data_IF_837127844877
#
_entry.id   IF_837127844877
#
_cell.length_a   1.000
_cell.length_b   1.000
_cell.length_c   1.000
_cell.angle_alpha   90.00
_cell.angle_beta   90.00
_cell.angle_gamma   90.00
#
_symmetry.space_group_name_H-M   'P 1'
#
loop_
_entity.id
_entity.type
_entity.pdbx_description
1 polymer ?
#
# COMPACT_ATOMS: atom_id res chain seq x y z
N UNK A 1 5.43 -33.54 1.28
CA UNK A 1 5.84 -33.12 -0.41
C UNK A 1 6.04 -31.48 -0.32
N UNK A 2 5.03 -30.95 0.96
CA UNK A 2 5.37 -29.55 0.76
C UNK A 2 6.74 -28.79 1.53
N UNK A 3 7.44 -29.22 2.33
CA UNK A 3 8.67 -29.22 2.96
C UNK A 3 9.83 -28.36 1.64
N UNK A 4 9.86 -29.35 0.75
CA UNK A 4 10.93 -29.42 -0.68
C UNK A 4 9.96 -27.86 -1.28
N UNK A 5 8.96 -28.01 -1.40
CA UNK A 5 8.56 -26.89 -2.44
C UNK A 5 8.64 -25.38 -1.73
N UNK A 6 8.63 -25.23 -0.53
CA UNK A 6 8.47 -23.96 0.69
C UNK A 6 10.21 -23.95 0.19
N UNK A 7 11.23 -24.37 0.16
CA UNK A 7 12.84 -24.82 0.34
C UNK A 7 13.38 -23.93 -0.91
N UNK A 8 12.67 -24.59 -2.03
CA UNK A 8 12.36 -23.90 -3.07
C UNK A 8 12.36 -22.54 -3.60
N UNK A 9 11.16 -22.35 -3.33
CA UNK A 9 10.66 -20.82 -3.21
C UNK A 9 11.28 -20.25 -2.56
N UNK A 10 11.93 -20.32 -1.27
CA UNK A 10 12.67 -19.28 -0.69
C UNK A 10 14.44 -19.10 -1.27
N UNK A 11 14.62 -20.40 -1.56
CA UNK A 11 15.86 -20.28 -2.71
C UNK A 11 15.90 -19.28 -4.29
N UNK A 12 15.17 -19.26 -4.60
CA UNK A 12 14.57 -18.59 -5.58
C UNK A 12 14.32 -17.25 -5.20
N UNK A 13 13.82 -16.73 -4.44
CA UNK A 13 13.50 -15.52 -3.71
C UNK A 13 14.57 -14.59 -3.06
N UNK A 14 15.82 -15.96 -2.42
CA UNK A 14 17.33 -15.20 -1.93
C UNK A 14 18.07 -14.79 -3.42
N UNK A 15 18.15 -15.37 -4.18
CA UNK A 15 18.46 -15.42 -5.78
C UNK A 15 18.10 -14.15 -6.42
N UNK A 16 16.58 -13.61 -6.38
CA UNK A 16 16.41 -13.12 -6.94
C UNK A 16 16.55 -11.39 -6.37
N UNK A 17 16.89 -11.61 -4.99
CA UNK A 17 16.90 -10.48 -3.96
C UNK A 17 18.34 -10.29 -3.94
N UNK A 18 18.93 -11.06 -3.83
CA UNK A 18 20.77 -10.81 -4.43
C UNK A 18 21.14 -10.09 -5.89
N UNK A 19 20.38 -10.79 -7.02
CA UNK A 19 20.19 -9.50 -7.91
C UNK A 19 20.08 -8.22 -7.73
N UNK A 20 18.72 -7.55 -7.13
CA UNK A 20 18.27 -6.51 -6.17
C UNK A 20 19.25 -5.93 -6.01
N UNK A 21 19.88 -6.37 -4.71
CA UNK A 21 21.12 -5.85 -3.82
C UNK A 21 22.29 -5.57 -4.72
N UNK A 22 22.79 -6.41 -5.46
CA UNK A 22 23.48 -5.88 -6.87
C UNK A 22 23.08 -4.14 -7.39
N UNK A 23 22.17 -4.31 -8.02
CA UNK A 23 21.51 -3.34 -8.95
C UNK A 23 21.62 -1.64 -7.21
N UNK A 24 21.12 -1.98 -6.30
CA UNK A 24 20.69 -1.28 -5.38
C UNK A 24 22.33 -0.59 -4.84
N UNK A 25 23.61 -1.69 -4.91
CA UNK A 25 24.63 -1.07 -4.74
C UNK A 25 24.97 -0.63 -5.54
N UNK A 26 25.51 -0.85 -6.37
CA UNK A 26 26.21 -0.36 -8.06
C UNK A 26 25.26 1.24 -8.14
N UNK A 27 24.28 1.37 -7.62
CA UNK A 27 23.60 2.95 -7.58
C UNK A 27 24.12 3.61 -6.72
N UNK A 28 24.21 3.16 -5.33
CA UNK A 28 24.44 3.82 -3.97
C UNK A 28 26.00 4.23 -4.02
N UNK A 29 27.12 3.34 -4.97
CA UNK A 29 28.16 3.88 -5.15
C UNK A 29 28.48 4.53 -6.43
N UNK A 30 27.64 4.98 -7.15
CA UNK A 30 27.68 5.87 -7.94
C UNK A 30 26.40 7.17 -7.57
N UNK A 31 25.84 7.17 -6.36
CA UNK A 31 25.28 7.87 -5.87
C UNK A 31 24.73 9.59 -6.86
N UNK A 32 25.89 10.09 -6.12
CA UNK A 32 26.00 11.33 -6.97
C UNK A 32 25.41 11.60 -8.70
N UNK A 33 26.04 10.50 -9.30
CA UNK A 33 25.65 10.32 -10.63
C UNK A 33 24.34 10.15 -10.90
N UNK A 34 23.73 8.72 -10.38
CA UNK A 34 22.59 8.15 -10.30
C UNK A 34 21.43 9.52 -10.42
N UNK A 35 21.88 10.32 -9.03
CA UNK A 35 20.37 11.12 -8.45
C UNK A 35 20.49 12.32 -10.04
N UNK A 36 21.07 12.52 -11.16
CA UNK A 36 20.92 13.25 -12.14
C UNK A 36 20.16 12.90 -13.24
N UNK A 37 19.75 11.36 -13.23
CA UNK A 37 19.36 10.28 -14.27
C UNK A 37 17.97 9.60 -13.61
N UNK A 38 16.72 10.11 -13.47
CA UNK A 38 15.64 9.97 -12.95
C UNK A 38 15.80 8.23 -13.73
N UNK A 39 16.02 7.29 -14.72
CA UNK A 39 16.16 6.41 -15.02
C UNK A 39 16.89 5.76 -13.87
N UNK A 40 18.01 5.60 -13.87
CA UNK A 40 18.56 5.02 -13.33
C UNK A 40 18.24 4.84 -11.36
N UNK A 41 17.28 6.59 -10.88
CA UNK A 41 17.31 6.41 -10.07
C UNK A 41 16.02 5.20 -9.46
N UNK A 42 14.81 5.16 -10.94
CA UNK A 42 13.64 4.61 -11.41
C UNK A 42 14.35 3.12 -10.85
N UNK A 43 15.36 2.71 -11.38
CA UNK A 43 16.10 1.30 -11.51
C UNK A 43 15.96 1.03 -9.95
N UNK A 44 16.58 1.90 -9.06
CA UNK A 44 16.77 1.33 -7.79
C UNK A 44 15.52 1.49 -6.73
N UNK A 45 14.54 2.18 -7.20
CA UNK A 45 13.22 2.14 -6.85
C UNK A 45 12.50 0.77 -6.82
N UNK A 46 12.71 0.51 -8.14
CA UNK A 46 11.81 -1.13 -8.79
C UNK A 46 13.21 -2.43 -8.01
N UNK A 47 14.32 -2.03 -7.65
CA UNK A 47 15.09 -3.08 -7.10
C UNK A 47 14.28 -3.43 -5.51
N UNK A 48 14.14 -1.94 -5.06
CA UNK A 48 13.95 -1.97 -3.54
C UNK A 48 11.98 -2.34 -3.78
N UNK A 49 11.77 -2.21 -4.32
CA UNK A 49 10.09 -2.60 -4.61
C UNK A 49 9.84 -3.67 -4.35
N UNK A 50 10.60 -4.33 -5.78
CA UNK A 50 10.83 -6.32 -5.59
C UNK A 50 11.08 -6.94 -4.52
N UNK A 51 11.86 -6.66 -3.80
CA UNK A 51 12.54 -7.08 -2.56
C UNK A 51 11.25 -7.29 -1.73
N UNK A 52 11.09 -5.80 -1.44
CA UNK A 52 9.80 -5.78 -0.51
C UNK A 52 8.57 -6.63 -0.14
N UNK A 53 7.87 -6.95 -2.60
CA UNK A 53 6.89 -7.52 -2.24
C UNK A 53 7.37 -9.08 -2.56
N UNK A 54 8.57 -9.71 -2.47
CA UNK A 54 8.82 -10.92 -2.15
C UNK A 54 8.92 -11.04 -0.66
N UNK A 55 9.29 -10.28 -0.08
CA UNK A 55 9.54 -10.07 1.47
C UNK A 55 8.84 -10.90 2.06
N UNK A 56 7.18 -9.67 1.65
CA UNK A 56 6.29 -9.43 2.00
C UNK A 56 5.05 -10.81 1.57
N UNK A 57 5.45 -11.52 0.36
CA UNK A 57 5.19 -12.90 0.59
C UNK A 57 5.40 -13.91 1.29
N UNK A 58 6.73 -13.77 1.55
CA UNK A 58 6.99 -14.92 2.01
C UNK A 58 7.00 -14.40 3.78
N UNK A 59 6.53 -13.69 4.30
CA UNK A 59 6.67 -13.11 5.56
C UNK A 59 7.32 -12.78 6.54
N UNK A 60 8.71 -12.31 5.74
CA UNK A 60 10.03 -11.89 5.96
C UNK A 60 9.78 -10.57 6.35
N UNK A 61 9.17 -9.62 7.69
CA UNK A 61 8.85 -8.47 8.19
C UNK A 61 9.86 -7.67 8.43
N UNK A 62 11.39 -8.09 8.78
CA UNK A 62 12.25 -7.54 8.91
C UNK A 62 12.71 -7.13 7.43
N UNK A 63 13.34 -7.53 6.50
CA UNK A 63 13.26 -7.65 5.03
C UNK A 63 12.51 -6.45 4.16
N UNK A 64 10.90 -6.56 4.47
CA UNK A 64 10.10 -6.04 3.93
C UNK A 64 9.92 -4.45 4.97
N UNK A 65 10.30 -4.44 5.66
CA UNK A 65 10.49 -2.69 6.45
C UNK A 65 11.63 -2.43 5.80
N UNK A 66 12.54 -3.00 6.06
CA UNK A 66 13.76 -2.28 5.22
C UNK A 66 14.07 -1.59 4.06
N UNK A 67 13.20 -2.75 3.11
CA UNK A 67 13.14 -3.05 1.46
C UNK A 67 12.08 -1.69 1.18
N UNK A 68 11.37 -1.61 2.02
CA UNK A 68 10.65 -0.50 2.06
C UNK A 68 10.88 1.15 2.47
N UNK A 69 11.63 0.81 3.60
CA UNK A 69 12.20 2.29 3.73
C UNK A 69 13.12 2.32 3.01
N UNK A 70 14.23 1.63 2.05
CA UNK A 70 15.04 2.30 0.86
C UNK A 70 14.09 2.67 -0.07
N UNK A 71 13.08 2.11 -0.53
CA UNK A 71 11.88 2.49 -1.39
C UNK A 71 11.36 4.06 -1.78
N UNK A 72 10.94 4.18 -0.27
CA UNK A 72 10.37 5.19 0.23
C UNK A 72 11.61 6.35 -0.01
N UNK A 73 13.14 6.14 0.56
CA UNK A 73 14.23 7.02 0.21
C UNK A 73 14.54 7.17 -0.93
N UNK A 74 14.25 6.33 -1.75
CA UNK A 74 14.38 6.63 -4.09
C UNK A 74 13.61 7.17 -4.11
N UNK A 75 12.00 7.51 -3.62
CA UNK A 75 11.19 7.68 -3.78
C UNK A 75 11.26 9.33 -3.86
N UNK A 76 11.96 9.71 -2.82
CA UNK A 76 12.40 11.21 -2.87
C UNK A 76 13.27 11.81 -3.10
N UNK A 77 14.14 10.70 -3.70
CA UNK A 77 15.27 10.76 -4.75
C UNK A 77 15.02 11.28 -6.09
N UNK A 78 13.80 10.24 -6.42
CA UNK A 78 13.26 10.53 -7.81
C UNK A 78 12.00 11.79 -7.78
N UNK A 79 11.67 12.31 -7.04
CA UNK A 79 10.73 12.92 -6.69
C UNK A 79 11.52 14.60 -6.78
N UNK A 80 12.53 14.89 -6.14
CA UNK A 80 13.30 16.14 -5.57
C UNK A 80 14.73 15.67 -6.04
N UNK A 81 14.91 17.04 -6.94
CA UNK A 81 16.48 17.60 -7.06
C UNK A 81 17.31 17.67 -5.79
N UNK A 82 18.07 16.88 -5.55
CA UNK A 82 18.72 16.41 -4.46
C UNK A 82 20.34 16.81 -4.80
N UNK A 83 21.02 17.79 -4.06
CA UNK A 83 22.62 17.37 -4.27
C UNK A 83 23.30 16.11 -3.39
N UNK A 84 23.76 14.84 -3.91
CA UNK A 84 24.32 14.44 -3.12
C UNK A 84 25.31 14.66 -2.64
N UNK A 85 25.75 14.44 -1.25
CA UNK A 85 26.76 14.55 -0.16
C UNK A 85 27.24 13.42 0.28
N UNK A 86 28.37 13.21 0.64
CA UNK A 86 29.09 11.98 1.35
C UNK A 86 27.99 11.97 2.74
N UNK A 87 27.71 12.06 3.63
CA UNK A 87 26.66 12.48 4.74
C UNK A 87 25.65 11.12 3.76
N UNK A 88 25.04 11.54 2.83
CA UNK A 88 23.25 11.18 2.46
C UNK A 88 23.80 9.34 2.11
N UNK A 89 25.03 9.52 1.44
CA UNK A 89 25.71 8.37 0.83
C UNK A 89 25.81 7.43 1.93
N UNK A 90 26.86 7.87 2.65
CA UNK A 90 26.56 7.04 3.90
C UNK A 90 25.81 6.72 4.71
N UNK A 91 24.65 7.27 4.81
CA UNK A 91 23.21 7.15 5.27
C UNK A 91 22.49 5.48 4.55
N UNK A 92 22.86 6.07 2.97
CA UNK A 92 22.01 4.90 2.20
C UNK A 92 23.26 3.47 2.62
N UNK A 93 23.72 3.78 2.28
CA UNK A 93 24.61 2.24 2.14
C UNK A 93 24.59 1.84 3.35
N UNK A 94 24.52 2.36 4.62
CA UNK A 94 24.31 1.87 6.21
C UNK A 94 22.75 0.90 6.06
N UNK A 95 21.44 1.37 5.52
CA UNK A 95 20.12 0.66 5.52
C UNK A 95 20.52 -0.34 4.21
N UNK A 96 21.66 -0.03 3.03
CA UNK A 96 21.39 -1.08 2.01
C UNK A 96 22.01 -2.25 2.98
N UNK A 97 23.35 -2.10 3.72
CA UNK A 97 24.03 -3.12 4.57
C UNK A 97 22.99 -3.96 5.45
N UNK A 98 21.95 -3.22 6.22
CA UNK A 98 20.67 -3.59 7.18
C UNK A 98 20.00 -4.36 6.11
N UNK A 99 19.79 -4.23 4.53
CA UNK A 99 18.87 -4.64 3.85
C UNK A 99 19.75 -6.56 3.62
N UNK A 100 20.53 -6.25 3.21
CA UNK A 100 21.98 -6.60 3.02
C UNK A 100 22.07 -8.11 4.12
N UNK A 101 22.32 -7.48 5.39
CA UNK A 101 22.46 -8.51 6.45
C UNK A 101 21.20 -9.85 6.67
N UNK A 102 19.97 -8.93 6.83
CA UNK A 102 18.87 -9.50 6.77
C UNK A 102 18.73 -10.50 5.98
N UNK A 103 19.09 -11.03 4.41
CA UNK A 103 18.85 -11.68 3.25
C UNK A 103 19.61 -12.71 3.70
N UNK A 104 21.14 -12.13 3.86
CA UNK A 104 22.14 -13.11 4.04
C UNK A 104 22.19 -13.81 5.42
N UNK A 105 20.79 -13.44 6.17
CA UNK A 105 20.46 -14.39 7.28
C UNK A 105 19.08 -15.47 6.44
N UNK A 106 18.89 -15.05 5.79
CA UNK A 106 17.91 -16.31 4.85
C UNK A 106 19.18 -17.54 4.65
N UNK A 107 20.20 -17.33 4.62
CA UNK A 107 20.86 -18.67 3.71
C UNK A 107 21.68 -19.13 5.32
N UNK A 108 21.28 -18.48 6.11
CA UNK A 108 22.36 -19.26 7.59
C UNK A 108 22.16 -20.86 7.76
N UNK A 109 22.82 -21.74 8.41
CA UNK A 109 22.96 -22.73 8.42
C UNK A 109 21.93 -23.66 9.35
N UNK A 110 21.47 -22.45 9.95
CA UNK A 110 20.56 -22.67 11.42
C UNK A 110 18.86 -22.13 11.04
N UNK A 111 18.35 -21.74 10.08
CA UNK A 111 17.77 -21.48 9.39
C UNK A 111 17.43 -19.51 9.80
N UNK A 112 16.58 -19.15 8.97
CA UNK A 112 15.83 -17.82 9.51
C UNK A 112 15.01 -17.50 11.05
N UNK A 113 15.76 -17.18 11.82
CA UNK A 113 14.84 -16.38 13.16
C UNK A 113 14.36 -15.33 13.43
N UNK A 114 13.01 -15.14 13.38
CA UNK A 114 12.44 -13.55 12.97
C UNK A 114 13.21 -13.27 14.03
N UNK A 115 13.53 -13.26 15.32
CA UNK A 115 13.74 -12.45 16.08
C UNK A 115 15.31 -12.17 16.48
N UNK A 116 16.37 -12.94 15.58
CA UNK A 116 17.59 -12.40 15.32
C UNK A 116 17.23 -10.88 14.05
N UNK A 117 16.14 -11.23 13.30
CA UNK A 117 16.15 -10.11 11.78
C UNK A 117 15.58 -9.04 12.65
N UNK A 118 14.82 -9.36 13.73
CA UNK A 118 14.34 -8.18 14.49
C UNK A 118 15.10 -6.97 15.27
N UNK A 119 16.23 -8.24 15.98
CA UNK A 119 17.33 -7.26 16.77
C UNK A 119 18.15 -6.52 15.18
N UNK A 120 18.73 -6.99 14.05
CA UNK A 120 19.14 -6.02 13.22
C UNK A 120 17.83 -5.11 12.72
N UNK A 121 16.99 -5.29 12.79
CA UNK A 121 16.06 -3.85 12.39
C UNK A 121 16.14 -2.83 13.25
N UNK A 122 15.82 -3.56 14.92
CA UNK A 122 15.49 -2.40 15.79
C UNK A 122 17.39 -1.82 15.90
N UNK A 123 18.51 -2.26 16.00
CA UNK A 123 19.55 -2.09 15.77
C UNK A 123 19.70 -0.81 14.53
N UNK A 124 19.76 -0.92 13.88
CA UNK A 124 19.46 -0.37 12.17
C UNK A 124 18.40 0.96 12.50
N UNK A 125 17.40 1.24 13.33
CA UNK A 125 16.05 1.79 13.56
C UNK A 125 16.71 3.38 13.57
N UNK A 126 17.80 3.81 14.60
CA UNK A 126 18.59 5.33 14.04
C UNK A 126 18.65 6.13 13.38
N UNK A 127 19.88 4.40 12.54
CA UNK A 127 19.78 4.89 11.32
C UNK A 127 18.81 5.64 10.29
N UNK A 128 17.79 4.68 9.97
CA UNK A 128 16.76 5.18 9.07
C UNK A 128 16.21 6.32 9.69
N UNK A 129 16.33 7.43 10.53
CA UNK A 129 15.56 8.25 11.21
C UNK A 129 16.19 9.20 10.49
N UNK A 130 17.69 8.99 10.73
CA UNK A 130 18.75 10.08 10.19
C UNK A 130 18.79 9.96 8.74
N UNK A 131 18.56 9.36 8.49
CA UNK A 131 18.36 9.22 6.85
C UNK A 131 17.47 9.86 6.27
N UNK A 132 15.77 9.33 6.87
CA UNK A 132 14.99 10.02 6.61
C UNK A 132 14.52 11.46 7.09
N UNK A 133 14.93 12.02 8.21
CA UNK A 133 15.57 13.86 8.94
C UNK A 133 16.40 14.28 7.71
N UNK A 134 17.39 13.64 7.43
CA UNK A 134 18.29 14.11 6.09
C UNK A 134 17.71 14.30 5.04
N UNK A 135 17.06 13.63 4.38
CA UNK A 135 16.31 13.23 3.13
C UNK A 135 15.42 14.51 3.13
N UNK A 136 14.64 14.45 4.39
CA UNK A 136 13.69 15.91 4.87
C UNK A 136 14.42 17.29 4.70
N UNK A 137 15.76 17.75 5.33
CA UNK A 137 16.03 18.74 5.55
C UNK A 137 16.66 19.22 4.38
N UNK A 138 17.15 18.08 2.69
CA UNK A 138 17.63 18.62 1.73
C UNK A 138 16.46 18.82 1.05
N UNK A 139 15.41 18.67 1.16
CA UNK A 139 13.98 18.62 0.37
C UNK A 139 13.51 20.18 0.69
N UNK A 140 13.56 20.59 2.24
CA UNK A 140 12.97 21.97 2.40
C UNK A 140 13.81 22.61 2.43
N UNK A 141 15.17 22.57 1.59
CA UNK A 141 16.03 23.62 1.36
C UNK A 141 16.72 24.13 2.90
N UNK A 142 16.50 24.15 3.75
CA UNK A 142 17.19 23.98 5.37
C UNK A 142 18.74 23.56 5.06
N UNK A 143 19.28 23.83 4.44
CA UNK A 143 20.92 24.27 4.21
C UNK A 143 20.96 24.27 6.38
N UNK A 144 21.46 23.26 7.06
CA UNK A 144 22.17 23.29 7.99
C UNK A 144 23.53 23.12 8.18
N UNK A 145 24.20 24.33 7.93
CA UNK A 145 25.74 24.25 7.82
C UNK A 145 25.47 24.05 9.18
N UNK A 146 27.08 23.44 9.59
CA UNK A 146 27.04 23.86 11.29
C UNK A 146 27.50 24.86 11.38
N UNK A 147 26.89 25.70 12.57
CA UNK A 147 27.34 27.11 13.15
C UNK A 147 29.28 26.61 13.81
N UNK A 148 30.24 27.02 13.58
CA UNK A 148 31.17 27.55 14.17
C UNK A 148 31.93 28.78 13.59
N UNK A 149 31.74 29.72 14.42
CA UNK A 149 32.57 30.69 14.39
C UNK A 149 31.35 31.86 13.47
N UNK A 150 31.20 33.01 14.56
CA UNK A 150 31.17 33.90 14.76
C UNK A 150 29.95 34.71 15.50
N UNK A 151 30.64 35.24 17.03
CA UNK A 151 29.62 35.55 17.55
C UNK A 151 29.11 37.29 17.36
N UNK A 152 28.33 37.88 17.89
CA UNK A 152 28.24 39.63 18.34
C UNK A 152 27.31 40.35 16.91
N UNK A 153 26.27 41.08 17.45
CA UNK A 153 26.17 41.70 18.41
C UNK A 153 24.52 42.03 18.47
N UNK A 154 24.26 42.08 20.21
CA UNK A 154 22.98 42.58 20.22
C UNK A 154 22.29 43.81 19.84
N UNK A 155 21.09 44.02 20.17
CA UNK A 155 20.18 44.71 20.62
C UNK A 155 19.09 45.82 19.76
N UNK A 156 17.53 46.12 20.10
CA UNK A 156 16.86 46.26 21.46
C UNK A 156 15.33 46.29 21.10
N UNK A 157 14.74 46.20 22.00
CA UNK A 157 13.10 46.36 22.59
C UNK A 157 12.27 46.61 21.26
N UNK A 158 10.99 45.99 21.65
CA UNK A 158 9.85 45.70 22.76
C UNK A 158 9.31 47.30 22.13
N UNK A 159 7.86 46.94 22.30
CA UNK A 159 6.23 47.42 22.81
C UNK A 159 5.14 46.50 22.19
N UNK A 160 4.74 46.48 23.47
CA UNK A 160 3.09 45.84 23.91
C UNK A 160 2.17 46.73 23.01
N UNK A 161 0.65 46.80 22.94
CA UNK A 161 -0.56 45.77 23.13
C UNK A 161 -1.76 45.92 22.23
N UNK A 162 -2.21 45.20 22.26
CA UNK A 162 -3.92 45.20 22.35
C UNK A 162 -4.83 44.05 22.38
N UNK A 163 -5.47 43.51 23.28
CA UNK A 163 -6.32 42.41 23.40
C UNK A 163 -8.03 43.55 23.24
N UNK A 164 -8.23 42.82 23.05
CA UNK A 164 -9.91 43.05 22.97
C UNK A 164 -10.52 41.27 22.99
N UNK A 165 -10.90 41.25 24.36
CA UNK A 165 -11.78 40.02 24.45
C UNK A 165 -13.28 40.51 23.94
N UNK A 166 -13.80 39.09 23.60
CA UNK A 166 -15.43 38.27 24.40
C UNK A 166 -16.39 39.24 23.97
N UNK A 167 -16.91 38.00 22.97
CA UNK A 167 -18.47 37.57 22.96
C UNK A 167 -18.98 35.87 22.64
N UNK A 168 -19.39 35.52 23.43
CA UNK A 168 -20.00 34.13 22.96
C UNK A 168 -21.51 34.62 21.99
N UNK A 169 -21.96 33.69 20.87
CA UNK A 169 -22.77 32.97 21.09
C UNK A 169 -23.17 32.58 19.80
N UNK A 170 -23.78 31.31 19.33
CA UNK A 170 -24.13 30.47 18.51
C UNK A 170 -24.68 30.88 16.91
N UNK A 171 -24.32 30.16 16.01
CA UNK A 171 -25.24 29.65 15.11
C UNK A 171 -24.35 29.15 14.40
N UNK A 172 -25.19 27.75 13.56
CA UNK A 172 -24.64 26.76 12.66
C UNK A 172 -24.35 26.71 11.17
N UNK A 173 -22.98 26.28 10.69
CA UNK A 173 -23.17 25.60 9.38
C UNK A 173 -21.80 24.71 9.13
N UNK A 174 -21.54 23.53 9.03
CA UNK A 174 -20.96 22.86 8.37
C UNK A 174 -19.19 22.80 7.75
N UNK A 175 -18.52 21.69 8.00
CA UNK A 175 -17.58 21.68 7.42
C UNK A 175 -16.09 21.43 8.29
N UNK A 176 -16.45 20.98 9.60
CA UNK A 176 -15.01 20.45 10.35
C UNK A 176 -15.33 18.98 10.40
N UNK A 177 -14.13 18.11 9.98
CA UNK A 177 -13.86 16.82 10.60
C UNK A 177 -13.20 16.56 11.66
N UNK A 178 -13.57 15.80 12.51
CA UNK A 178 -12.29 15.23 13.48
C UNK A 178 -10.89 15.75 13.28
N UNK A 179 -10.15 15.97 14.34
CA UNK A 179 -8.38 16.48 13.78
C UNK A 179 -7.63 15.34 13.94
N UNK A 180 -8.23 14.01 14.17
CA UNK A 180 -7.84 12.97 13.77
C UNK A 180 -8.50 11.83 12.48
N UNK A 181 -9.07 12.90 11.78
CA UNK A 181 -9.49 11.88 10.46
C UNK A 181 -8.37 10.98 9.90
N UNK A 182 -7.50 11.91 9.40
CA UNK A 182 -6.16 11.17 8.48
C UNK A 182 -6.22 9.57 9.15
N UNK A 183 -5.36 9.87 10.55
CA UNK A 183 -5.27 8.99 11.52
C UNK A 183 -6.28 7.63 11.21
N UNK A 184 -7.40 8.25 11.72
CA UNK A 184 -8.63 6.88 11.93
C UNK A 184 -8.65 6.46 10.08
N UNK A 185 -8.52 7.15 9.77
CA UNK A 185 -9.09 6.32 7.96
C UNK A 185 -7.93 5.31 7.95
N UNK A 186 -6.61 6.05 8.06
CA UNK A 186 -5.42 4.72 7.87
C UNK A 186 -5.65 4.05 8.68
N UNK A 187 -6.45 3.77 10.09
CA UNK A 187 -6.49 2.84 10.64
C UNK A 187 -7.07 1.97 9.95
N UNK A 188 -8.65 2.21 9.74
CA UNK A 188 -9.46 1.53 9.35
C UNK A 188 -9.19 1.15 7.86
N UNK A 189 -8.24 1.33 7.18
CA UNK A 189 -7.40 0.92 5.46
C UNK A 189 -6.85 0.03 5.89
N UNK A 190 -6.58 -0.48 7.38
CA UNK A 190 -5.83 -1.31 7.77
C UNK A 190 -6.72 -2.08 8.34
N UNK A 191 -6.93 -2.54 9.20
CA UNK A 191 -8.57 -3.32 9.26
C UNK A 191 -9.08 -3.66 7.65
N UNK A 192 -9.28 -3.09 6.68
CA UNK A 192 -9.76 -3.62 5.34
C UNK A 192 -8.84 -4.29 4.80
N UNK A 193 -7.73 -4.04 4.50
CA UNK A 193 -6.43 -4.88 3.82
C UNK A 193 -6.02 -6.07 4.52
N UNK A 194 -6.34 -5.77 6.10
CA UNK A 194 -6.00 -7.62 6.84
C UNK A 194 -7.16 -8.53 6.44
N UNK A 195 -8.58 -8.14 6.28
CA UNK A 195 -9.54 -8.53 5.36
C UNK A 195 -9.97 -8.95 4.34
N UNK A 196 -9.15 -8.32 3.41
CA UNK A 196 -8.65 -8.31 2.25
C UNK A 196 -7.53 -9.52 1.90
N UNK A 197 -7.12 -9.89 2.92
CA UNK A 197 -6.31 -10.60 2.39
C UNK A 197 -6.46 -11.92 3.07
N UNK A 198 -7.26 -12.23 3.76
CA UNK A 198 -8.31 -13.16 4.03
C UNK A 198 -9.30 -13.65 2.64
N UNK A 199 -9.63 -15.30 2.18
CA UNK A 199 -10.70 -15.70 1.73
C UNK A 199 -11.78 -14.51 1.31
N UNK A 200 -12.52 -14.80 0.53
CA UNK A 200 -13.66 -14.10 -0.02
C UNK A 200 -14.65 -14.74 0.63
N UNK A 201 -14.84 -14.79 1.98
CA UNK A 201 -16.00 -15.15 2.83
C UNK A 201 -17.49 -14.30 2.54
N UNK A 202 -18.62 -14.46 2.69
CA UNK A 202 -19.79 -13.96 2.95
C UNK A 202 -19.82 -13.02 4.34
N UNK A 203 -18.93 -13.64 5.40
CA UNK A 203 -18.30 -13.16 6.96
C UNK A 203 -17.38 -12.30 6.09
N UNK A 204 -16.57 -12.15 5.71
CA UNK A 204 -15.55 -10.67 5.60
C UNK A 204 -16.05 -9.84 4.82
N UNK A 205 -17.14 -9.80 4.39
CA UNK A 205 -17.39 -9.08 2.99
C UNK A 205 -18.27 -8.37 3.93
N UNK A 206 -19.03 -8.95 4.69
CA UNK A 206 -20.41 -7.77 6.04
C UNK A 206 -19.46 -7.48 6.80
N UNK A 207 -17.80 -7.98 7.33
CA UNK A 207 -16.93 -6.84 8.05
C UNK A 207 -16.59 -5.83 7.05
N UNK A 208 -15.76 -5.36 5.72
CA UNK A 208 -15.77 -4.85 5.37
C UNK A 208 -16.41 -4.03 4.90
N UNK A 209 -17.77 -4.02 4.65
CA UNK A 209 -19.09 -2.78 4.67
C UNK A 209 -19.40 -2.79 6.01
N UNK A 210 -18.89 -3.14 7.10
CA UNK A 210 -18.89 -2.35 8.42
C UNK A 210 -17.78 -1.23 8.40
N UNK A 211 -16.80 -1.88 7.81
CA UNK A 211 -15.71 -0.56 7.98
C UNK A 211 -16.19 0.15 6.91
N UNK A 212 -17.05 0.11 5.86
CA UNK A 212 -17.26 1.10 4.87
C UNK A 212 -18.08 2.13 5.26
N UNK A 213 -18.98 1.48 6.45
CA UNK A 213 -20.23 2.49 7.00
C UNK A 213 -19.33 3.37 8.23
N UNK A 214 -18.26 2.77 8.98
CA UNK A 214 -17.38 3.75 9.87
C UNK A 214 -16.70 4.42 8.66
N UNK A 215 -16.16 4.23 7.88
CA UNK A 215 -15.25 4.67 7.18
C UNK A 215 -16.39 6.48 6.74
N UNK A 216 -17.64 6.11 6.25
CA UNK A 216 -18.99 6.86 6.33
C UNK A 216 -18.87 8.11 6.98
N UNK A 217 -19.36 7.59 8.24
CA UNK A 217 -19.82 8.59 9.56
C UNK A 217 -18.03 9.54 9.78
N UNK A 218 -17.20 9.08 9.72
CA UNK A 218 -15.63 9.61 9.76
C UNK A 218 -16.00 11.19 8.70
N UNK A 219 -16.26 11.30 7.94
CA UNK A 219 -16.52 12.36 6.79
C UNK A 219 -18.03 12.57 6.79
N UNK A 220 -18.66 12.84 7.83
CA UNK A 220 -19.91 13.36 7.90
C UNK A 220 -20.04 14.76 7.85
N UNK A 221 -20.33 14.97 6.84
CA UNK A 221 -20.96 16.28 6.22
C UNK A 221 -20.15 16.62 4.55
N UNK A 222 -19.23 15.44 4.05
CA UNK A 222 -18.40 16.08 2.76
C UNK A 222 -19.56 14.98 2.19
N UNK A 223 -20.18 15.37 1.42
CA UNK A 223 -21.05 14.75 0.12
C UNK A 223 -20.58 13.75 -0.77
N UNK A 224 -19.13 14.02 -1.74
CA UNK A 224 -18.16 13.52 -2.53
C UNK A 224 -17.40 12.61 -1.85
N UNK A 225 -16.75 12.72 -0.58
CA UNK A 225 -16.65 11.22 0.40
C UNK A 225 -17.81 10.29 0.36
N UNK A 226 -19.31 10.91 0.97
CA UNK A 226 -19.85 9.71 1.15
C UNK A 226 -20.34 9.08 -0.05
N UNK A 227 -20.61 9.43 -0.82
CA UNK A 227 -20.45 9.30 -2.42
C UNK A 227 -19.23 8.02 -2.85
N UNK A 228 -18.01 8.34 -2.81
CA UNK A 228 -16.80 7.84 -2.84
C UNK A 228 -17.23 6.65 -2.35
N UNK A 229 -17.11 6.73 -0.69
CA UNK A 229 -17.60 5.20 0.35
C UNK A 229 -18.43 4.36 -0.07
N UNK A 230 -19.61 5.33 -0.07
CA UNK A 230 -20.89 4.41 -0.75
C UNK A 230 -20.35 3.78 -2.27
N UNK A 231 -19.60 4.09 -3.20
CA UNK A 231 -19.11 2.95 -4.35
C UNK A 231 -18.21 2.15 -3.64
N UNK A 232 -17.53 1.85 -2.76
CA UNK A 232 -16.62 1.29 -2.67
C UNK A 232 -17.48 0.37 -1.65
N UNK A 233 -18.20 0.45 -0.86
CA UNK A 233 -19.36 -0.48 -0.28
C UNK A 233 -19.95 -1.29 -1.21
N UNK A 234 -20.32 -1.17 -2.22
CA UNK A 234 -21.61 -1.53 -3.49
C UNK A 234 -20.71 -2.30 -3.99
N UNK A 235 -19.22 -2.48 -4.67
CA UNK A 235 -18.37 -2.82 -4.99
C UNK A 235 -17.81 -3.66 -4.06
N UNK A 236 -17.85 -4.02 -2.48
CA UNK A 236 -17.68 -5.23 -1.64
C UNK A 236 -18.60 -6.12 -1.78
N UNK A 237 -19.54 -5.31 -1.37
CA UNK A 237 -21.01 -6.30 -1.28
C UNK A 237 -21.20 -7.06 -2.79
N UNK A 238 -20.79 -6.97 -3.83
CA UNK A 238 -20.79 -7.58 -5.21
C UNK A 238 -20.30 -8.89 -4.47
N UNK A 239 -20.44 -10.75 -4.79
CA UNK A 239 -19.72 -11.42 -4.48
C UNK A 239 -19.02 -12.07 -5.66
N UNK A 240 -18.80 -11.68 -7.15
CA UNK A 240 -18.08 -11.66 -8.14
C UNK A 240 -16.76 -10.79 -8.20
N UNK A 241 -16.63 -9.78 -7.20
CA UNK A 241 -15.70 -9.17 -7.11
C UNK A 241 -14.80 -10.00 -6.48
N UNK A 242 -13.05 -10.22 -7.33
CA UNK A 242 -12.65 -10.62 -6.11
C UNK A 242 -11.41 -10.04 -4.83
N UNK A 243 -11.42 -10.61 -3.82
CA UNK A 243 -10.56 -9.21 -3.15
C UNK A 243 -9.15 -8.94 -3.34
N UNK A 244 -8.69 -9.39 -4.62
CA UNK A 244 -7.51 -9.13 -5.17
C UNK A 244 -7.80 -7.95 -6.20
N UNK A 245 -9.00 -8.04 -6.92
CA UNK A 245 -9.47 -6.97 -7.89
C UNK A 245 -9.85 -5.31 -7.02
N UNK A 246 -10.15 -6.08 -5.90
CA UNK A 246 -11.43 -4.45 -5.03
C UNK A 246 -10.35 -3.87 -4.34
N UNK A 247 -9.10 -4.57 -3.45
CA UNK A 247 -8.14 -4.16 -2.82
C UNK A 247 -7.14 -2.89 -2.79
N UNK A 248 -6.87 -2.93 -4.44
CA UNK A 248 -5.40 -2.44 -4.82
C UNK A 248 -6.60 -0.96 -5.03
N UNK A 249 -7.51 -0.84 -5.56
CA UNK A 249 -8.47 0.47 -6.09
C UNK A 249 -9.00 0.73 -5.01
N UNK A 250 -9.91 0.00 -3.98
CA UNK A 250 -10.73 0.49 -2.67
C UNK A 250 -9.81 1.13 -1.93
N UNK A 251 -8.60 0.63 -1.68
CA UNK A 251 -7.58 1.43 -0.23
C UNK A 251 -6.94 2.95 -1.43
N UNK A 252 -6.64 2.34 -2.41
CA UNK A 252 -6.08 4.02 -3.27
C UNK A 252 -7.01 4.91 -2.88
N UNK A 253 -8.11 4.82 -3.60
CA UNK A 253 -9.08 5.65 -3.54
C UNK A 253 -9.53 6.20 -2.35
N UNK A 254 -9.86 5.37 -1.65
CA UNK A 254 -9.87 6.35 -0.11
C UNK A 254 -9.35 6.87 0.38
N UNK A 255 -7.44 6.18 0.62
CA UNK A 255 -6.49 6.85 1.13
C UNK A 255 -5.93 8.19 -0.15
N UNK A 256 -6.08 8.10 -1.29
CA UNK A 256 -6.45 9.56 -1.87
C UNK A 256 -7.22 10.38 -1.57
N UNK A 257 -8.28 10.26 -1.43
CA UNK A 257 -9.61 11.07 -0.84
C UNK A 257 -9.24 11.22 0.20
N UNK A 258 -8.51 10.70 1.11
CA UNK A 258 -8.41 10.92 2.79
C UNK A 258 -7.42 11.78 2.66
N UNK A 259 -6.34 11.95 2.22
CA UNK A 259 -4.79 12.80 2.27
C UNK A 259 -5.30 14.29 1.73
N UNK A 260 -6.17 14.17 0.31
CA UNK A 260 -6.49 15.52 -0.19
C UNK A 260 -7.48 15.84 0.84
N UNK A 261 -8.32 15.46 1.81
CA UNK A 261 -9.11 16.02 2.29
C UNK A 261 -8.23 17.18 4.07
N UNK A 262 -7.26 16.28 4.00
CA UNK A 262 -6.54 15.99 5.52
C UNK A 262 -5.59 17.42 4.89
N UNK A 263 -4.76 17.39 3.86
CA UNK A 263 -3.59 18.77 3.17
C UNK A 263 -4.82 19.69 3.38
N UNK A 264 -6.03 19.67 2.48
CA UNK A 264 -6.66 20.86 2.76
C UNK A 264 -7.62 21.59 4.53
N UNK A 265 -7.00 20.78 5.75
CA UNK A 265 -7.91 21.10 6.81
C UNK A 265 -7.26 22.24 7.29
N UNK A 266 -7.91 23.44 7.96
CA UNK A 266 -7.81 24.04 8.16
C UNK A 266 -8.34 25.33 7.21
N UNK A 267 -8.44 25.46 5.65
CA UNK A 267 -8.78 26.30 5.16
C UNK A 267 -9.97 25.80 4.58
N UNK A 268 -11.10 26.81 4.33
CA UNK A 268 -12.24 26.36 3.84
C UNK A 268 -12.69 26.46 2.70
N UNK A 269 -11.95 27.49 1.59
CA UNK A 269 -12.02 27.24 0.76
C UNK A 269 -10.94 26.09 -0.19
N UNK A 270 -10.18 25.70 0.32
CA UNK A 270 -9.52 24.45 -0.23
C UNK A 270 -10.19 23.15 0.29
N UNK A 271 -10.78 23.29 0.87
CA UNK A 271 -11.46 22.22 1.85
C UNK A 271 -12.55 21.97 0.99
N UNK A 272 -13.04 22.91 -0.11
CA UNK A 272 -14.12 22.81 -0.80
C UNK A 272 -13.66 22.61 -2.13
N UNK A 273 -12.69 23.12 -2.52
CA UNK A 273 -12.14 22.42 -3.97
C UNK A 273 -11.44 20.95 -3.32
N UNK A 274 -10.63 20.32 -2.06
CA UNK A 274 -10.86 19.06 -2.24
C UNK A 274 -11.67 18.03 -2.41
N UNK A 275 -12.85 18.74 -1.49
CA UNK A 275 -14.31 17.70 -1.63
C UNK A 275 -14.76 17.85 -2.99
N UNK A 276 -14.57 18.58 -3.37
CA UNK A 276 -15.39 18.79 -5.06
C UNK A 276 -14.52 17.64 -5.85
N UNK A 277 -12.94 17.58 -5.85
CA UNK A 277 -11.96 16.60 -6.68
C UNK A 277 -11.97 15.28 -6.50
N UNK A 278 -12.78 15.18 -5.22
CA UNK A 278 -13.34 13.58 -4.28
C UNK A 278 -14.23 13.11 -5.39
N UNK A 279 -13.86 12.12 -6.68
CA UNK A 279 -15.20 11.19 -7.33
C UNK A 279 -14.35 9.90 -7.43
N UNK A 280 -15.35 8.53 -7.08
CA UNK A 280 -15.02 7.58 -7.43
C UNK A 280 -14.32 6.77 -9.01
N UNK A 281 -13.62 6.57 -9.19
CA UNK A 281 -13.27 6.18 -10.46
C UNK A 281 -14.06 5.44 -11.18
N UNK A 282 -13.79 5.73 -12.55
CA UNK A 282 -14.68 4.55 -13.65
C UNK A 282 -14.49 3.19 -13.46
N UNK A 283 -13.41 2.77 -13.18
CA UNK A 283 -13.59 1.51 -12.80
C UNK A 283 -13.86 0.89 -11.47
N UNK A 284 -13.74 1.69 -10.29
CA UNK A 284 -14.55 1.49 -9.13
C UNK A 284 -16.21 1.37 -9.10
N UNK A 285 -16.41 2.23 -9.97
CA UNK A 285 -18.17 2.34 -10.48
C UNK A 285 -18.43 1.18 -11.57
N UNK A 286 -17.91 0.85 -12.48
CA UNK A 286 -18.29 -0.27 -13.19
C UNK A 286 -18.06 -1.81 -11.88
N UNK A 287 -17.31 -1.53 -11.19
CA UNK A 287 -17.51 -2.80 -10.25
C UNK A 287 -18.07 -2.55 -9.24
N UNK A 288 -18.76 -1.95 -9.19
CA UNK A 288 -20.24 -1.40 -7.80
C UNK A 288 -21.70 -1.10 -8.64
N UNK A 289 -21.47 -1.21 -10.48
CA UNK A 289 -22.91 -0.75 -10.82
C UNK A 289 -23.19 -2.43 -11.32
N UNK A 290 -22.63 -3.65 -10.96
CA UNK A 290 -22.70 -4.66 -11.59
C UNK A 290 -23.90 -5.88 -10.38
N UNK A 291 -24.37 -5.09 -9.65
CA UNK A 291 -25.46 -5.12 -8.22
C UNK A 291 -26.81 -4.82 -8.63
N UNK A 292 -26.79 -4.09 -9.51
CA UNK A 292 -28.10 -3.16 -9.36
C UNK A 292 -28.75 -3.42 -11.13
N UNK A 293 -29.40 -4.58 -11.71
CA UNK A 293 -30.53 -4.01 -12.56
C UNK A 293 -31.36 -5.18 -12.51
N UNK A 294 -32.81 -4.52 -12.58
CA UNK A 294 -33.90 -5.77 -12.04
C UNK A 294 -33.83 -6.56 -13.78
N UNK A 295 -34.75 -7.55 -13.74
CA UNK A 295 -35.26 -8.48 -14.37
C UNK A 295 -34.73 -8.55 -15.93
N UNK A 296 -34.15 -9.40 -16.76
CA UNK A 296 -34.14 -8.67 -18.38
C UNK A 296 -32.76 -8.48 -19.03
N UNK A 297 -31.52 -9.14 -19.01
CA UNK A 297 -31.08 -9.71 -20.19
C UNK A 297 -29.95 -10.64 -19.89
N UNK A 298 -30.89 -11.75 -20.26
CA UNK A 298 -29.96 -13.21 -20.75
C UNK A 298 -28.02 -13.41 -21.52
N UNK A 299 -27.81 -14.10 -20.61
CA UNK A 299 -26.60 -15.37 -20.55
C UNK A 299 -24.93 -14.97 -20.97
N UNK A 300 -24.70 -15.07 -19.93
CA UNK A 300 -23.25 -15.62 -19.76
C UNK A 300 -23.31 -16.57 -18.53
N UNK A 301 -23.23 -17.62 -19.27
CA UNK A 301 -23.35 -19.05 -17.91
C UNK A 301 -22.29 -18.95 -16.86
N UNK A 302 -22.70 -19.49 -15.95
CA UNK A 302 -22.06 -19.75 -14.54
C UNK A 302 -20.36 -20.38 -15.58
N UNK A 303 -19.46 -19.51 -15.09
CA UNK A 303 -18.04 -20.03 -15.49
C UNK A 303 -17.26 -20.50 -13.97
N UNK A 304 -17.16 -22.06 -14.30
CA UNK A 304 -16.44 -22.84 -12.98
C UNK A 304 -15.36 -23.32 -13.20
N UNK A 305 -14.04 -22.67 -13.08
CA UNK A 305 -12.83 -22.98 -12.62
C UNK A 305 -12.77 -24.44 -12.41
N UNK A 306 -11.91 -25.38 -12.86
CA UNK A 306 -11.79 -26.73 -12.88
C UNK A 306 -9.91 -26.92 -12.53
N UNK A 307 -9.77 -27.54 -11.51
CA UNK A 307 -8.31 -27.85 -11.14
C UNK A 307 -8.25 -29.00 -12.36
N UNK A 308 -6.64 -29.32 -12.92
CA UNK A 308 -6.29 -30.11 -13.91
C UNK A 308 -6.05 -31.50 -13.27
N UNK A 309 -6.36 -31.50 -12.03
CA UNK A 309 -6.00 -33.28 -11.59
C UNK A 309 -7.88 -33.62 -11.36
N UNK A 310 -8.02 -34.70 -12.26
CA UNK A 310 -9.15 -35.50 -12.57
C UNK A 310 -10.11 -35.57 -11.02
N UNK A 311 -9.78 -36.07 -10.28
CA UNK A 311 -10.47 -36.18 -8.84
C UNK A 311 -11.30 -34.90 -8.03
N UNK A 312 -10.43 -33.99 -8.22
CA UNK A 312 -10.71 -32.48 -7.95
C UNK A 312 -11.38 -32.04 -9.02
N UNK A 313 -11.14 -31.89 -10.28
CA UNK A 313 -11.94 -31.65 -11.25
C UNK A 313 -13.86 -32.58 -11.27
N UNK A 314 -13.72 -33.08 -10.98
CA UNK A 314 -15.28 -34.16 -10.62
C UNK A 314 -15.22 -33.93 -9.63
N UNK A 315 -15.11 -33.45 -8.32
CA UNK A 315 -15.52 -32.71 -7.31
C UNK A 315 -16.12 -31.55 -7.35
N UNK A 316 -15.27 -30.77 -8.18
CA UNK A 316 -15.51 -29.33 -8.55
C UNK A 316 -17.27 -29.69 -9.36
N UNK A 317 -17.31 -30.37 -10.48
CA UNK A 317 -18.22 -30.17 -11.00
C UNK A 317 -19.43 -31.35 -10.36
N UNK A 318 -19.37 -31.66 -9.60
CA UNK A 318 -20.74 -32.08 -8.45
C UNK A 318 -21.16 -31.13 -7.81
N UNK A 319 -20.25 -30.29 -7.23
CA UNK A 319 -20.91 -29.22 -6.54
C UNK A 319 -21.62 -28.64 -7.21
N UNK A 320 -20.80 -27.97 -8.57
CA UNK A 320 -21.38 -26.99 -9.25
C UNK A 320 -22.88 -27.08 -10.26
N UNK A 321 -23.11 -28.44 -10.48
CA UNK A 321 -24.02 -29.03 -11.54
C UNK A 321 -24.87 -29.82 -10.51
N UNK A 322 -26.61 -29.87 -10.93
CA UNK A 322 -27.26 -31.05 -10.38
C UNK A 322 -27.33 -31.96 -11.10
N UNK A 323 -28.26 -33.18 -11.11
CA UNK A 323 -27.62 -34.60 -11.31
C UNK A 323 -28.54 -34.72 -12.77
N UNK A 324 -29.32 -33.81 -13.62
CA UNK A 324 -29.34 -33.88 -14.98
C UNK A 324 -28.71 -33.42 -15.72
N UNK A 325 -27.83 -32.17 -15.19
CA UNK A 325 -27.01 -31.16 -15.60
C UNK A 325 -25.68 -32.14 -16.15
N UNK A 326 -25.05 -32.80 -15.12
CA UNK A 326 -23.90 -33.65 -14.87
C UNK A 326 -24.43 -34.78 -16.53
N UNK A 327 -25.30 -35.33 -16.25
CA UNK A 327 -25.59 -36.38 -17.27
C UNK A 327 -25.70 -36.43 -18.57
N UNK A 328 -25.78 -34.46 -18.83
CA UNK A 328 -26.10 -33.97 -20.31
C UNK A 328 -24.77 -33.53 -20.51
N UNK A 329 -23.79 -32.95 -19.51
CA UNK A 329 -22.13 -32.68 -19.54
C UNK A 329 -21.17 -34.10 -20.26
N UNK A 330 -21.75 -35.23 -19.19
CA UNK A 330 -20.55 -36.39 -19.16
C UNK A 330 -21.27 -36.90 -20.95
N UNK A 331 -22.27 -36.92 -21.33
CA UNK A 331 -22.98 -37.54 -22.92
C UNK A 331 -22.13 -36.25 -24.12
N UNK A 332 -22.00 -34.70 -23.64
CA UNK A 332 -21.37 -34.21 -24.41
C UNK A 332 -19.53 -34.54 -24.16
N UNK A 333 -18.96 -34.69 -22.81
CA UNK A 333 -17.37 -34.83 -23.21
C UNK A 333 -17.20 -36.22 -23.44
N UNK A 334 -17.86 -37.41 -23.64
CA UNK A 334 -17.77 -39.01 -23.55
C UNK A 334 -17.07 -38.43 -25.67
N UNK A 335 -18.06 -37.83 -26.43
CA UNK A 335 -17.43 -38.29 -27.56
C UNK A 335 -16.13 -37.08 -28.12
N UNK A 336 -15.91 -36.24 -27.49
CA UNK A 336 -15.32 -35.40 -27.28
C UNK A 336 -13.13 -35.94 -26.85
N UNK A 337 -13.43 -36.55 -26.09
CA UNK A 337 -12.36 -37.59 -25.33
C UNK A 337 -11.85 -38.44 -26.48
N UNK A 338 -12.78 -39.29 -26.84
CA UNK A 338 -12.98 -40.35 -28.60
C UNK A 338 -12.06 -39.86 -29.37
N UNK A 339 -12.19 -38.23 -29.68
CA UNK A 339 -12.05 -37.58 -31.25
C UNK A 339 -10.19 -37.22 -31.10
N UNK A 340 -9.81 -37.29 -29.79
CA UNK A 340 -8.60 -36.74 -29.18
C UNK A 340 -7.36 -37.66 -28.96
N UNK A 341 -8.22 -39.00 -28.65
CA UNK A 341 -6.92 -40.23 -28.65
C UNK A 341 -6.60 -40.80 -29.57
#
# INVERSE_FOLDING_TARGET
>A
MEAGNQQRILGYFIEEAKEHLETIEQGLLNLGSVVNEPETVNELFRAAHSVKGGAAMLGFTSIQKTAHRLEDSFKVLQENKIQVDQQLETLFLKSYDTLKALIDLLEGPFGFEQSEAEKILKAAQPGFEQLQNYLKTLVSGESQLPAAMASSSAAEKAIRSDQVSTSKASSSAKGKFPPDFGPKVISLLKDMLELFKQSSTPTNRQQLQKLCKRLAQLGAGIGSWHKLVGVCHKAIANPQNSYIQLAPLVIKELKEASDQLQAAQGNLEELRKAAAAIAPSSALQKLAAVGSTGPNRTTKGKEITIVLEPKAAAKVLIQAFDKPQLSKLVKLLIPATRASS
#
